data_IF_523366235501
#
_entry.id   IF_523366235501
#
_cell.length_a   1.000
_cell.length_b   1.000
_cell.length_c   1.000
_cell.angle_alpha   90.00
_cell.angle_beta   90.00
_cell.angle_gamma   90.00
#
_symmetry.space_group_name_H-M   'P 1'
#
loop_
_entity.id
_entity.type
_entity.pdbx_description
1 polymer ?
#
# COMPACT_ATOMS: atom_id res chain seq x y z
N UNK A 1 8.25 6.43 1.38
CA UNK A 1 8.70 5.62 1.90
C UNK A 1 8.85 6.31 3.59
N UNK A 2 8.51 5.51 4.19
CA UNK A 2 8.40 5.71 5.80
C UNK A 2 9.14 4.81 6.53
N UNK A 3 10.10 4.95 7.63
CA UNK A 3 10.63 4.23 8.57
C UNK A 3 10.34 4.70 10.33
N UNK A 4 9.54 3.91 10.93
CA UNK A 4 8.95 4.52 11.94
C UNK A 4 9.15 2.95 13.08
N UNK A 5 10.13 4.02 14.50
CA UNK A 5 10.82 3.47 15.61
C UNK A 5 9.92 3.14 16.71
N UNK A 6 9.79 2.25 17.54
CA UNK A 6 8.51 2.04 18.76
C UNK A 6 9.67 1.59 19.71
N UNK A 7 9.89 1.88 21.02
CA UNK A 7 10.78 1.72 21.77
C UNK A 7 10.10 0.50 22.74
N UNK A 8 10.28 0.02 23.42
CA UNK A 8 9.55 -1.48 24.49
C UNK A 8 9.26 -0.23 24.99
N UNK A 9 7.56 -0.79 25.44
CA UNK A 9 6.72 -0.14 26.35
C UNK A 9 5.75 -0.82 26.79
N UNK A 10 5.41 -0.90 28.39
CA UNK A 10 4.00 -1.60 29.08
C UNK A 10 4.32 -2.98 28.39
N UNK A 11 5.50 -3.57 28.59
CA UNK A 11 5.32 -5.45 28.07
C UNK A 11 5.25 -5.53 26.88
N UNK A 12 5.42 -4.67 25.81
CA UNK A 12 5.67 -5.15 24.71
C UNK A 12 7.32 -4.61 23.83
N UNK A 13 7.81 -5.53 23.71
CA UNK A 13 9.40 -5.45 23.27
C UNK A 13 9.41 -4.18 21.81
N UNK A 14 10.54 -3.65 21.84
CA UNK A 14 11.07 -2.85 20.82
C UNK A 14 10.52 -3.57 19.27
N UNK A 15 9.93 -2.83 18.08
CA UNK A 15 9.39 -3.02 16.90
C UNK A 15 9.87 -1.97 16.35
N UNK A 16 10.44 -1.96 15.12
CA UNK A 16 10.03 -0.94 14.00
C UNK A 16 9.95 -1.59 12.52
N UNK A 17 9.11 -0.78 11.68
CA UNK A 17 8.54 -1.18 10.47
C UNK A 17 9.38 0.16 9.96
N UNK A 18 9.70 -0.26 8.10
CA UNK A 18 9.79 0.17 6.96
C UNK A 18 8.91 0.10 5.52
N UNK A 19 8.71 0.99 5.31
CA UNK A 19 7.71 0.22 4.09
C UNK A 19 7.81 1.71 3.03
N UNK A 20 7.37 0.99 1.55
CA UNK A 20 7.55 1.82 0.58
C UNK A 20 5.96 1.58 0.25
N UNK A 21 4.73 2.18 0.53
CA UNK A 21 3.51 1.86 -0.07
C UNK A 21 3.43 2.54 -1.25
N UNK A 22 2.89 1.43 -2.43
CA UNK A 22 2.33 2.79 -3.75
C UNK A 22 1.37 3.38 -3.79
N UNK A 23 0.49 3.30 -2.72
CA UNK A 23 -0.85 3.45 -2.50
C UNK A 23 -1.31 4.58 -1.24
N UNK A 24 -2.46 5.15 -1.65
CA UNK A 24 -2.78 6.44 -0.71
C UNK A 24 -4.07 5.69 -0.28
N UNK A 25 -3.88 5.63 1.23
CA UNK A 25 -5.06 5.38 1.53
C UNK A 25 -6.44 6.28 1.57
N UNK A 26 -6.00 7.66 2.10
CA UNK A 26 -7.16 9.16 2.08
C UNK A 26 -5.91 10.10 2.29
N UNK A 27 -6.31 11.28 1.61
CA UNK A 27 -5.51 12.55 1.64
C UNK A 27 -6.83 13.40 2.08
N UNK A 28 -7.28 14.10 3.09
CA UNK A 28 -7.66 15.65 3.25
C UNK A 28 -6.83 16.34 3.50
N UNK A 29 -7.26 17.34 2.88
CA UNK A 29 -6.42 18.69 2.61
C UNK A 29 -6.85 19.87 2.22
N UNK A 30 -7.04 21.38 2.78
CA UNK A 30 -7.98 22.44 1.98
C UNK A 30 -9.10 22.18 2.14
N UNK A 31 -9.57 21.12 3.08
CA UNK A 31 -11.18 21.09 3.11
C UNK A 31 -12.07 19.86 1.78
N UNK A 32 -10.54 19.38 1.03
CA UNK A 32 -10.21 18.22 0.12
C UNK A 32 -10.58 16.82 0.41
N UNK A 33 -10.99 15.83 0.29
CA UNK A 33 -11.16 14.62 0.44
C UNK A 33 -10.67 14.11 -0.89
N UNK A 34 -9.72 13.31 -0.83
CA UNK A 34 -9.44 12.42 -2.20
C UNK A 34 -9.15 10.96 -1.84
N UNK A 35 -9.29 10.34 -2.57
CA UNK A 35 -8.95 8.93 -2.84
C UNK A 35 -8.53 7.99 -4.31
N UNK A 36 -7.53 7.61 -4.29
CA UNK A 36 -7.22 7.48 -5.55
C UNK A 36 -6.80 5.81 -5.73
N UNK A 37 -7.83 4.92 -6.22
CA UNK A 37 -8.19 3.53 -6.63
C UNK A 37 -7.14 3.36 -7.85
N UNK A 38 -6.20 2.08 -7.18
CA UNK A 38 -5.16 1.71 -8.29
C UNK A 38 -5.66 0.33 -8.32
N UNK A 39 -5.70 -0.08 -9.90
CA UNK A 39 -5.91 -1.81 -10.00
C UNK A 39 -5.18 -2.14 -11.23
N UNK A 40 -5.02 -3.34 -11.69
CA UNK A 40 -4.93 -3.88 -12.86
C UNK A 40 -3.07 -3.39 -12.92
N UNK A 41 -1.94 -4.29 -13.52
CA UNK A 41 -0.80 -4.34 -13.66
C UNK A 41 -0.31 -4.39 -14.81
N UNK A 42 0.85 -3.64 -15.73
CA UNK A 42 1.28 -4.80 -17.16
C UNK A 42 3.00 -3.98 -16.85
N UNK A 43 3.64 -4.59 -17.23
CA UNK A 43 4.79 -4.39 -17.26
C UNK A 43 5.65 -3.11 -18.32
N UNK A 44 5.83 -2.73 -18.41
CA UNK A 44 6.70 -0.91 -19.11
C UNK A 44 7.08 -2.04 -20.67
N UNK A 45 6.83 -1.61 -21.71
CA UNK A 45 7.27 -1.70 -22.74
C UNK A 45 8.92 -1.45 -22.91
N UNK A 46 9.70 -2.37 -23.58
CA UNK A 46 11.17 -1.98 -24.02
C UNK A 46 10.62 -0.83 -25.18
N UNK A 47 10.31 -0.80 -26.04
CA UNK A 47 10.08 0.34 -27.00
C UNK A 47 8.62 1.14 -26.68
N UNK A 48 8.33 2.49 -26.92
CA UNK A 48 7.33 3.08 -26.94
C UNK A 48 6.01 2.27 -27.55
N UNK A 49 6.23 1.85 -28.82
CA UNK A 49 5.29 0.89 -29.33
C UNK A 49 4.38 -0.52 -28.85
N UNK A 50 5.74 -0.87 -27.86
CA UNK A 50 5.24 -1.79 -27.23
C UNK A 50 4.73 -1.63 -25.30
N UNK A 51 4.91 -0.50 -25.37
CA UNK A 51 4.49 0.25 -23.65
C UNK A 51 2.94 0.89 -24.18
N UNK A 52 2.44 1.39 -25.52
CA UNK A 52 1.46 1.65 -25.80
C UNK A 52 0.21 0.33 -26.18
N UNK A 53 0.69 -0.52 -26.78
CA UNK A 53 0.05 -2.04 -26.69
C UNK A 53 -0.22 -2.38 -25.34
N UNK A 54 0.76 -2.26 -24.04
CA UNK A 54 0.19 -3.06 -22.90
C UNK A 54 -0.56 -1.89 -22.35
N UNK A 55 -0.64 -0.64 -22.08
CA UNK A 55 -1.39 -0.03 -22.07
C UNK A 55 -2.68 0.10 -22.51
N UNK A 56 -3.02 -0.57 -23.89
CA UNK A 56 -4.13 -0.77 -24.59
C UNK A 56 -4.80 -2.36 -24.43
N UNK A 57 -3.77 -2.98 -23.79
CA UNK A 57 -4.46 -4.53 -23.45
C UNK A 57 -4.61 -4.19 -22.09
N UNK A 58 -4.49 -3.67 -21.09
CA UNK A 58 -4.83 -3.33 -19.73
C UNK A 58 -6.43 -2.78 -19.50
N UNK A 59 -6.22 -1.64 -20.61
CA UNK A 59 -7.54 -1.35 -20.55
C UNK A 59 -8.65 -1.84 -21.35
N UNK A 60 -8.61 -2.79 -21.75
CA UNK A 60 -9.29 -3.88 -22.36
C UNK A 60 -9.45 -4.86 -21.45
N UNK A 61 -8.92 -5.19 -20.78
CA UNK A 61 -8.52 -6.13 -20.06
C UNK A 61 -10.40 -6.58 -19.21
N UNK A 62 -11.15 -6.68 -19.40
CA UNK A 62 -12.67 -6.53 -18.76
C UNK A 62 -13.19 -7.34 -17.32
N UNK A 63 -11.72 -8.10 -16.82
CA UNK A 63 -11.22 -8.16 -15.29
C UNK A 63 -10.79 -7.40 -14.86
N UNK A 64 -9.96 -6.99 -15.64
CA UNK A 64 -8.78 -5.74 -14.20
C UNK A 64 -10.02 -4.62 -14.77
N UNK A 65 -11.20 -4.06 -15.52
CA UNK A 65 -11.98 -3.32 -15.35
C UNK A 65 -12.77 -3.30 -14.34
N UNK A 66 -13.24 -4.86 -14.06
CA UNK A 66 -14.42 -4.68 -13.20
C UNK A 66 -13.63 -4.82 -11.87
N UNK A 67 -12.52 -5.39 -11.59
CA UNK A 67 -12.20 -5.17 -10.68
C UNK A 67 -11.76 -3.50 -10.13
N UNK A 68 -11.23 -2.67 -11.17
CA UNK A 68 -10.85 -1.12 -10.78
C UNK A 68 -12.09 -0.46 -11.10
N UNK A 69 -13.31 -0.94 -11.15
CA UNK A 69 -14.64 0.00 -11.35
C UNK A 69 -15.36 -0.51 -9.60
N UNK A 70 -14.88 -1.84 -9.52
CA UNK A 70 -15.51 -2.03 -7.66
C UNK A 70 -14.57 -1.32 -6.69
N UNK A 71 -13.21 -0.81 -6.85
CA UNK A 71 -12.33 -0.11 -6.15
C UNK A 71 -12.99 1.67 -6.06
N UNK A 72 -13.11 1.93 -7.44
CA UNK A 72 -13.82 2.82 -7.57
C UNK A 72 -15.25 3.47 -6.73
N UNK A 73 -16.13 2.45 -7.28
CA UNK A 73 -17.18 2.32 -5.99
C UNK A 73 -17.08 2.51 -4.54
N UNK A 74 -15.96 1.49 -4.02
CA UNK A 74 -15.92 1.73 -3.10
C UNK A 74 -15.13 2.63 -2.86
N UNK A 75 -14.14 3.45 -2.97
CA UNK A 75 -14.00 4.77 -2.88
C UNK A 75 -14.99 5.86 -2.86
N UNK A 76 -15.82 5.88 -3.61
CA UNK A 76 -17.11 6.63 -3.47
C UNK A 76 -17.99 6.55 -2.33
N UNK A 77 -18.28 5.65 -2.48
CA UNK A 77 -18.89 5.32 -0.66
C UNK A 77 -17.64 5.53 0.17
N UNK A 78 -17.06 5.37 0.48
CA UNK A 78 -15.87 5.41 1.84
C UNK A 78 -15.39 7.13 1.60
N UNK A 79 -15.38 7.96 0.42
CA UNK A 79 -15.35 9.08 0.55
C UNK A 79 -17.00 10.33 0.75
N UNK A 80 -17.55 9.39 0.31
CA UNK A 80 -19.12 10.22 0.69
C UNK A 80 -19.83 10.12 1.90
N UNK A 81 -19.24 8.98 2.46
CA UNK A 81 -19.40 9.18 4.39
C UNK A 81 -18.93 10.40 5.09
N UNK A 82 -17.94 11.42 4.56
CA UNK A 82 -17.51 12.13 5.07
C UNK A 82 -17.30 14.06 4.26
N UNK A 83 -17.99 13.57 3.21
CA UNK A 83 -18.34 14.24 2.47
C UNK A 83 -19.60 15.20 2.12
N UNK A 84 -19.76 16.69 1.70
CA UNK A 84 -20.92 17.28 1.77
C UNK A 84 -21.85 16.43 0.42
N UNK A 85 -23.15 16.25 0.84
CA UNK A 85 -24.20 15.87 -0.12
C UNK A 85 -23.36 16.89 -1.72
N UNK A 86 -23.94 15.67 -2.67
CA UNK A 86 -23.04 15.69 -3.70
C UNK A 86 -22.07 16.40 -4.56
N UNK A 87 -21.41 16.19 -3.32
CA UNK A 87 -19.83 16.53 -3.73
C UNK A 87 -19.00 15.91 -4.54
N UNK A 88 -19.12 14.35 -4.37
CA UNK A 88 -18.66 13.32 -4.32
C UNK A 88 -18.43 13.21 -6.26
N UNK A 89 -17.33 13.75 -6.64
CA UNK A 89 -16.45 12.99 -7.96
C UNK A 89 -15.79 12.23 -8.49
N UNK A 90 -16.09 12.01 -9.76
CA UNK A 90 -14.45 11.13 -10.18
C UNK A 90 -14.33 12.12 -11.16
N UNK A 91 -13.00 12.29 -11.43
CA UNK A 91 -12.25 13.19 -11.96
C UNK A 91 -11.42 12.63 -13.02
N UNK A 92 -10.56 12.19 -12.67
CA UNK A 92 -9.90 10.49 -13.79
C UNK A 92 -10.61 9.55 -13.63
N UNK A 93 -11.17 8.62 -14.76
CA UNK A 93 -11.58 7.29 -14.72
C UNK A 93 -10.89 7.02 -15.65
N UNK A 94 -10.07 5.59 -15.05
CA UNK A 94 -9.77 4.75 -16.08
C UNK A 94 -8.51 4.54 -16.91
N UNK A 95 -7.66 6.16 -16.19
CA UNK A 95 -6.23 6.12 -16.72
C UNK A 95 -5.25 5.17 -17.13
N UNK A 96 -4.47 5.47 -17.62
CA UNK A 96 -3.19 4.52 -17.42
C UNK A 96 -2.09 5.31 -17.08
N UNK A 97 -1.38 5.23 -15.44
CA UNK A 97 -0.12 6.51 -15.03
C UNK A 97 0.82 4.88 -15.37
N UNK A 98 1.96 5.41 -16.10
CA UNK A 98 3.16 4.46 -16.14
C UNK A 98 4.22 4.91 -15.05
N UNK A 99 4.70 4.44 -14.45
CA UNK A 99 5.60 3.90 -13.52
C UNK A 99 6.95 3.49 -13.74
N UNK A 100 7.98 3.65 -13.28
CA UNK A 100 9.66 2.78 -13.70
C UNK A 100 9.60 1.49 -14.48
N UNK A 101 8.90 0.49 -13.96
CA UNK A 101 8.78 -0.92 -14.23
C UNK A 101 7.31 -1.46 -14.59
N UNK A 102 5.93 -0.44 -14.46
CA UNK A 102 4.95 -1.35 -14.38
C UNK A 102 4.61 -0.05 -15.00
N UNK A 103 3.01 -0.19 -14.99
CA UNK A 103 1.89 0.87 -15.54
C UNK A 103 0.76 0.26 -14.85
N UNK A 104 -0.59 1.13 -14.56
CA UNK A 104 -1.13 0.35 -13.66
C UNK A 104 -2.84 1.86 -14.13
N UNK A 105 -3.99 1.01 -14.12
CA UNK A 105 -5.42 1.51 -14.08
C UNK A 105 -4.96 2.74 -12.79
N UNK A 106 -5.75 3.52 -12.74
CA UNK A 106 -5.50 4.93 -11.84
C UNK A 106 -7.45 5.55 -12.10
N UNK A 107 -7.88 5.74 -11.11
CA UNK A 107 -8.79 6.63 -10.92
C UNK A 107 -8.50 7.44 -10.00
N UNK A 108 -9.66 8.50 -10.07
CA UNK A 108 -9.22 10.31 -8.52
C UNK A 108 -11.11 9.95 -8.19
N UNK A 109 -11.07 9.74 -7.08
CA UNK A 109 -12.40 10.28 -6.37
C UNK A 109 -11.98 10.75 -5.44
N UNK A 110 -12.71 12.28 -5.91
CA UNK A 110 -12.74 13.49 -4.17
C UNK A 110 -14.39 13.91 -3.79
N UNK A 111 -13.72 14.50 -2.99
CA UNK A 111 -15.32 15.06 -2.30
C UNK A 111 -14.56 16.36 -1.55
N UNK A 112 -15.81 17.61 -1.16
CA UNK A 112 -15.80 18.32 -0.33
C UNK A 112 -16.25 17.77 1.24
N UNK A 113 -14.85 17.85 2.30
CA UNK A 113 -15.53 17.38 3.22
C UNK A 113 -16.34 18.17 4.40
N UNK A 114 -17.39 18.24 4.71
CA UNK A 114 -18.12 18.27 5.37
C UNK A 114 -17.96 19.16 6.81
N UNK A 115 -18.20 20.47 7.32
CA UNK A 115 -17.80 21.20 8.21
C UNK A 115 -18.36 20.51 9.44
N UNK A 116 -18.89 19.62 10.17
CA UNK A 116 -18.91 19.08 10.99
C UNK A 116 -18.03 17.43 10.91
N UNK A 117 -16.95 17.31 10.21
CA UNK A 117 -16.10 16.32 10.05
C UNK A 117 -14.84 16.76 9.95
N UNK A 118 -13.72 16.34 10.96
CA UNK A 118 -12.35 16.37 10.46
C UNK A 118 -11.49 15.67 10.04
N UNK A 119 -10.00 16.13 10.00
CA UNK A 119 -9.79 14.53 8.79
C UNK A 119 -9.91 13.56 9.47
N UNK A 120 -9.69 13.48 10.81
CA UNK A 120 -9.95 12.55 11.65
C UNK A 120 -11.27 11.43 11.07
N UNK A 121 -11.94 12.40 11.22
CA UNK A 121 -13.76 11.49 11.07
C UNK A 121 -13.46 11.51 9.78
N UNK A 122 -12.75 11.57 8.54
CA UNK A 122 -12.52 11.13 7.01
C UNK A 122 -11.98 9.68 7.56
N UNK A 123 -10.53 9.86 8.28
CA UNK A 123 -9.75 8.55 8.52
C UNK A 123 -10.38 7.49 8.88
N UNK A 124 -11.74 7.91 10.10
CA UNK A 124 -12.90 6.95 10.61
C UNK A 124 -13.39 6.24 9.25
N UNK A 125 -14.37 6.92 8.51
CA UNK A 125 -14.97 7.03 7.52
C UNK A 125 -14.44 6.02 6.10
N UNK A 126 -12.96 5.83 5.89
CA UNK A 126 -12.61 5.49 4.83
C UNK A 126 -11.90 4.15 5.31
N UNK A 127 -11.16 3.72 6.41
CA UNK A 127 -10.87 2.64 7.08
C UNK A 127 -11.59 1.90 7.43
N UNK A 128 -11.19 0.48 6.92
CA UNK A 128 -9.98 0.23 6.64
C UNK A 128 -9.91 0.70 4.81
N UNK A 129 -9.17 0.29 3.79
CA UNK A 129 -8.89 1.07 2.56
C UNK A 129 -9.76 -0.26 2.51
N UNK A 130 -10.36 0.05 0.88
CA UNK A 130 -11.05 -0.83 -0.25
C UNK A 130 -10.40 -2.30 -0.35
N UNK A 131 -8.95 -1.66 -1.33
CA UNK A 131 -7.86 -2.61 -1.76
C UNK A 131 -7.61 -3.36 -0.71
N UNK A 132 -7.20 -3.30 0.41
CA UNK A 132 -7.18 -4.35 1.47
C UNK A 132 -8.46 -5.00 2.50
N UNK A 133 -9.44 -4.82 2.06
CA UNK A 133 -10.79 -5.26 2.63
C UNK A 133 -11.53 -5.97 1.47
N UNK A 134 -12.54 -5.32 0.56
CA UNK A 134 -12.98 -5.84 -0.28
C UNK A 134 -14.59 -5.22 -0.23
N UNK A 135 -15.30 -5.64 -1.52
CA UNK A 135 -16.68 -4.88 -1.36
C UNK A 135 -17.90 -6.36 -1.53
N UNK A 136 -18.87 -6.21 -0.70
CA UNK A 136 -19.38 -4.92 0.20
C UNK A 136 -17.97 -4.92 1.38
N UNK A 137 -17.56 -4.49 1.93
CA UNK A 137 -16.79 -4.05 2.85
C UNK A 137 -16.80 -4.92 4.19
N UNK A 138 -17.99 -4.77 5.00
CA UNK A 138 -18.55 -5.05 6.24
C UNK A 138 -18.27 -7.10 5.81
N UNK A 139 -18.98 -7.40 5.02
CA UNK A 139 -18.49 -8.74 4.53
C UNK A 139 -17.50 -9.20 4.19
N UNK A 140 -16.66 -8.17 3.43
CA UNK A 140 -15.47 -8.80 3.41
C UNK A 140 -14.89 -9.15 4.22
N UNK A 141 -14.80 -7.99 4.98
CA UNK A 141 -14.03 -7.97 6.60
C UNK A 141 -14.16 -9.13 6.98
N UNK A 142 -15.57 -9.60 7.65
CA UNK A 142 -15.97 -11.29 8.05
C UNK A 142 -15.40 -12.11 7.38
N UNK A 143 -15.56 -12.15 6.10
CA UNK A 143 -14.69 -13.03 5.84
C UNK A 143 -13.14 -13.62 5.59
N UNK A 144 -12.77 -12.49 5.91
CA UNK A 144 -11.19 -12.46 6.31
C UNK A 144 -11.21 -12.95 7.31
N UNK A 145 -12.35 -12.61 8.07
CA UNK A 145 -11.64 -12.85 9.95
C UNK A 145 -11.73 -14.32 10.05
N UNK A 146 -13.11 -15.10 9.42
CA UNK A 146 -13.23 -16.23 9.44
C UNK A 146 -12.46 -17.02 8.61
N UNK A 147 -11.63 -16.68 7.72
CA UNK A 147 -10.42 -17.32 6.64
C UNK A 147 -8.80 -17.39 6.91
N UNK A 148 -8.84 -16.10 7.16
CA UNK A 148 -7.44 -15.24 8.09
C UNK A 148 -7.02 -16.21 9.75
N UNK A 149 -5.95 -17.18 9.39
CA UNK A 149 -5.47 -17.76 10.59
C UNK A 149 -4.35 -16.76 11.66
N UNK A 150 -4.44 -15.77 11.24
CA UNK A 150 -3.44 -14.77 11.75
C UNK A 150 -3.92 -13.22 11.72
N UNK A 151 -3.47 -12.52 12.82
CA UNK A 151 -3.98 -10.92 12.86
C UNK A 151 -2.55 -10.55 11.85
N UNK A 152 -3.51 -9.19 10.67
CA UNK A 152 -2.48 -8.91 9.59
C UNK A 152 -1.55 -7.70 10.28
N UNK A 153 -1.70 -7.22 11.98
CA UNK A 153 -0.79 -6.71 12.77
C UNK A 153 -0.62 -5.43 11.80
N UNK A 154 0.55 -4.92 11.40
CA UNK A 154 1.10 -3.63 10.55
C UNK A 154 0.14 -3.90 9.04
N UNK A 155 0.01 -4.57 7.92
CA UNK A 155 -0.35 -4.80 7.36
C UNK A 155 -1.92 -4.37 6.91
N UNK A 156 -1.78 -3.99 6.16
CA UNK A 156 -3.41 -3.53 5.44
C UNK A 156 -3.87 -2.63 6.77
N UNK A 157 -2.91 -1.78 7.18
CA UNK A 157 -3.40 -0.82 7.83
C UNK A 157 -3.27 0.35 7.54
N UNK A 158 -3.02 1.97 7.86
CA UNK A 158 -2.65 2.96 7.47
C UNK A 158 -1.79 3.68 7.97
N UNK A 159 -0.55 4.46 7.19
CA UNK A 159 0.52 5.31 7.72
C UNK A 159 0.62 6.40 7.39
N UNK A 160 0.45 7.92 7.83
CA UNK A 160 0.39 8.89 7.56
C UNK A 160 0.26 9.81 8.71
N UNK A 161 -0.37 11.03 8.77
CA UNK A 161 -0.04 12.63 9.51
C UNK A 161 -1.50 13.10 9.90
N UNK A 162 -1.60 13.60 10.64
CA UNK A 162 -2.90 14.79 11.19
C UNK A 162 -1.67 15.89 11.00
N UNK A 163 -2.01 16.67 10.10
CA UNK A 163 -1.70 18.11 10.63
C UNK A 163 -2.44 19.07 11.50
N UNK A 164 -1.60 20.09 12.40
CA UNK A 164 -2.10 20.96 13.01
C UNK A 164 -3.00 22.23 12.16
N UNK A 165 -2.96 22.24 10.83
CA UNK A 165 -3.55 22.90 10.08
C UNK A 165 -5.10 22.43 9.44
N UNK A 166 -5.78 21.00 10.23
CA UNK A 166 -6.74 20.17 10.00
C UNK A 166 -6.41 19.32 8.42
N UNK A 167 -5.19 19.64 8.11
CA UNK A 167 -5.05 18.72 7.03
C UNK A 167 -4.25 16.91 7.62
N UNK A 168 -4.75 15.99 6.65
CA UNK A 168 -4.05 15.22 6.78
C UNK A 168 -3.70 14.12 5.56
N UNK A 169 -2.31 13.26 5.26
CA UNK A 169 -2.18 12.50 3.80
C UNK A 169 -1.91 11.10 4.61
N UNK A 170 -2.49 9.66 4.10
CA UNK A 170 -2.55 8.31 4.69
C UNK A 170 -2.11 7.29 3.17
N UNK A 171 -1.14 6.46 3.57
CA UNK A 171 -1.11 5.67 2.75
C UNK A 171 -1.48 4.30 3.41
N UNK A 172 -1.50 3.57 2.32
CA UNK A 172 -2.03 1.69 2.80
C UNK A 172 -0.63 1.47 3.28
N UNK A 173 -0.62 0.90 4.93
CA UNK A 173 0.42 -0.20 5.01
C UNK A 173 1.03 -1.56 4.35
N UNK A 174 1.27 -1.17 2.74
CA UNK A 174 1.69 -2.28 1.92
C UNK A 174 3.21 -2.66 1.42
N UNK A 175 3.37 -2.94 1.31
CA UNK A 175 5.27 -3.04 0.90
C UNK A 175 6.24 -2.86 2.32
N UNK A 176 5.63 -3.27 3.14
CA UNK A 176 5.86 -2.60 4.71
C UNK A 176 6.81 -3.99 5.59
N UNK A 177 8.01 -4.00 5.97
CA UNK A 177 9.00 -5.17 6.95
C UNK A 177 8.51 -4.31 8.11
N UNK A 178 8.28 -4.94 9.18
CA UNK A 178 8.53 -5.04 10.60
C UNK A 178 9.45 -6.11 10.89
N UNK A 179 10.29 -5.43 11.26
CA UNK A 179 11.50 -5.70 12.38
C UNK A 179 11.28 -5.88 14.01
N UNK A 180 11.10 -6.80 14.26
CA UNK A 180 11.02 -7.62 15.79
C UNK A 180 11.81 -8.59 16.14
N UNK A 181 12.46 -8.62 17.23
CA UNK A 181 12.91 -9.83 17.91
C UNK A 181 13.98 -10.17 17.04
N UNK A 182 14.32 -9.71 15.87
CA UNK A 182 15.96 -9.78 15.21
C UNK A 182 15.33 -10.42 14.21
N UNK A 183 13.91 -10.51 13.51
CA UNK A 183 13.70 -11.15 12.70
C UNK A 183 12.48 -10.12 11.72
N UNK A 184 12.89 -10.06 10.30
CA UNK A 184 12.29 -8.74 9.71
C UNK A 184 10.55 -9.97 9.08
N UNK A 185 9.57 -9.77 9.10
CA UNK A 185 7.97 -10.13 8.97
C UNK A 185 7.35 -9.23 7.86
N UNK A 186 7.37 -10.08 7.03
CA UNK A 186 6.87 -9.75 5.55
C UNK A 186 5.29 -10.08 5.15
N UNK A 187 4.57 -9.47 4.93
CA UNK A 187 2.74 -10.00 4.17
C UNK A 187 2.88 -9.14 3.25
N UNK A 188 2.03 -10.09 2.49
CA UNK A 188 1.32 -9.60 1.30
C UNK A 188 0.04 -10.42 1.25
N UNK A 189 -0.59 -9.75 -0.09
CA UNK A 189 -1.79 -10.73 -0.30
C UNK A 189 -2.63 -10.15 -1.39
N UNK A 190 -3.39 -10.90 -2.00
CA UNK A 190 -4.35 -10.49 -3.13
C UNK A 190 -5.48 -10.29 -3.25
N UNK A 191 -6.22 -9.98 -3.88
CA UNK A 191 -7.40 -9.55 -4.58
C UNK A 191 -8.16 -11.15 -4.74
N UNK A 192 -9.29 -11.51 -3.73
CA UNK A 192 -9.74 -12.62 -4.69
C UNK A 192 -11.19 -12.51 -5.36
N UNK A 193 -11.57 -12.65 -6.64
CA UNK A 193 -12.62 -12.50 -7.24
C UNK A 193 -13.04 -13.43 -7.68
N UNK A 194 -14.21 -13.76 -8.70
CA UNK A 194 -14.85 -15.20 -8.93
C UNK A 194 -14.23 -16.22 -10.00
N UNK A 195 -13.12 -14.99 -10.93
CA UNK A 195 -12.30 -15.15 -11.81
C UNK A 195 -11.17 -15.86 -11.52
N UNK A 196 -10.73 -15.63 -10.15
CA UNK A 196 -9.14 -16.11 -9.80
C UNK A 196 -9.06 -17.99 -9.37
N UNK A 197 -8.12 -17.58 -9.69
CA UNK A 197 -7.80 -19.47 -9.24
C UNK A 197 -6.49 -19.43 -8.14
N UNK A 198 -6.51 -20.56 -7.36
CA UNK A 198 -5.72 -20.21 -6.15
C UNK A 198 -4.18 -20.23 -6.64
N UNK A 199 -3.83 -20.93 -7.61
CA UNK A 199 -1.95 -20.90 -8.12
C UNK A 199 -2.28 -19.44 -8.80
N UNK A 200 -2.98 -18.62 -9.33
CA UNK A 200 -2.75 -17.35 -9.66
C UNK A 200 -2.73 -16.66 -8.79
N UNK A 201 -3.49 -16.34 -7.35
CA UNK A 201 -3.00 -15.84 -5.85
C UNK A 201 -2.19 -15.94 -5.81
N UNK A 202 -1.84 -16.60 -5.69
CA UNK A 202 -0.36 -17.51 -5.03
C UNK A 202 0.68 -16.78 -5.36
N UNK A 203 0.65 -17.36 -6.47
CA UNK A 203 2.22 -16.40 -7.41
C UNK A 203 1.75 -14.85 -7.50
N UNK A 204 0.41 -14.21 -7.73
CA UNK A 204 0.58 -13.13 -7.20
C UNK A 204 1.26 -12.22 -5.71
N UNK A 205 0.53 -13.09 -4.93
CA UNK A 205 1.25 -12.76 -3.68
C UNK A 205 2.76 -12.98 -3.03
N UNK A 206 3.66 -14.06 -4.08
CA UNK A 206 4.77 -13.86 -4.10
C UNK A 206 5.67 -13.17 -4.43
N UNK A 207 5.27 -12.89 -6.02
CA UNK A 207 5.68 -11.63 -6.42
C UNK A 207 5.91 -10.16 -5.72
N UNK A 208 4.26 -9.88 -5.07
CA UNK A 208 4.18 -8.43 -4.34
C UNK A 208 5.56 -8.52 -2.77
N UNK A 209 5.49 -9.84 -2.41
CA UNK A 209 6.45 -10.22 -1.46
C UNK A 209 7.98 -9.90 -2.24
N UNK A 210 8.46 -10.22 -2.87
CA UNK A 210 9.72 -10.57 -3.51
C UNK A 210 10.27 -9.12 -3.77
N UNK A 211 9.49 -8.00 -3.37
CA UNK A 211 10.38 -6.46 -3.76
C UNK A 211 11.03 -6.83 -1.94
N UNK A 212 10.30 -6.69 -1.19
CA UNK A 212 10.79 -6.54 -0.01
C UNK A 212 11.38 -7.76 0.87
N UNK A 213 11.79 -9.17 -0.13
CA UNK A 213 12.54 -10.07 0.35
C UNK A 213 14.21 -9.52 -0.35
N UNK A 214 14.13 -9.08 -1.24
CA UNK A 214 15.18 -8.87 -1.95
C UNK A 214 16.11 -7.35 -1.14
N UNK A 215 15.14 -6.43 -0.50
CA UNK A 215 15.64 -5.05 -0.15
C UNK A 215 16.13 -5.97 1.28
N UNK A 216 15.85 -6.66 1.76
CA UNK A 216 16.22 -7.46 3.17
C UNK A 216 17.60 -8.40 3.08
N UNK A 217 17.63 -8.74 1.79
CA UNK A 217 18.71 -9.33 0.82
C UNK A 217 19.80 -8.94 0.91
N UNK A 218 19.62 -7.27 0.65
CA UNK A 218 21.02 -6.55 0.20
C UNK A 218 21.23 -5.90 1.60
N UNK A 219 20.31 -5.89 2.29
CA UNK A 219 20.80 -4.59 3.72
C UNK A 219 21.86 -5.92 4.22
N UNK A 220 21.44 -7.24 4.13
CA UNK A 220 22.19 -8.14 4.98
C UNK A 220 23.81 -8.57 4.55
N UNK A 221 23.70 -8.22 3.60
CA UNK A 221 24.93 -8.25 2.52
C UNK A 221 25.73 -7.07 3.18
N UNK A 222 25.03 -6.09 2.71
CA UNK A 222 25.76 -4.55 3.18
C UNK A 222 26.42 -4.71 4.64
N UNK A 223 25.61 -5.29 5.46
CA UNK A 223 25.67 -5.03 6.85
C UNK A 223 27.57 -5.90 7.43
N UNK A 224 27.14 -6.87 6.69
CA UNK A 224 28.23 -8.48 6.46
C UNK A 224 29.92 -8.14 5.97
N UNK A 225 29.62 -6.66 4.73
CA UNK A 225 30.93 -5.67 4.18
C UNK A 225 31.44 -5.22 5.35
N UNK A 226 30.28 -4.16 5.51
CA UNK A 226 30.53 -3.56 6.76
C UNK A 226 31.51 -3.59 8.07
N UNK A 227 31.34 -5.11 8.49
CA UNK A 227 31.71 -5.60 9.61
C UNK A 227 33.12 -6.03 8.87
N UNK A 228 33.18 -6.75 8.36
CA UNK A 228 34.47 -7.31 7.77
C UNK A 228 35.32 -6.17 7.53
N UNK A 229 34.81 -5.00 6.82
CA UNK A 229 35.64 -3.41 6.56
C UNK A 229 36.45 -2.85 7.93
N UNK A 230 35.06 -3.08 9.11
CA UNK A 230 35.79 -2.64 10.43
C UNK A 230 36.96 -3.70 11.05
N UNK A 231 36.71 -4.78 10.65
CA UNK A 231 37.72 -5.71 11.32
C UNK A 231 39.08 -5.57 10.42
N UNK A 232 38.98 -5.56 9.54
CA UNK A 232 40.43 -5.45 8.54
C UNK A 232 40.75 -3.84 9.04
N UNK A 233 40.37 -2.59 9.31
CA UNK A 233 40.72 -1.68 9.84
C UNK A 233 41.20 -1.58 11.10
N UNK A 234 40.44 -2.51 12.41
CA UNK A 234 41.19 -2.94 13.55
C UNK A 234 42.44 -3.85 13.82
N UNK A 235 42.46 -4.76 12.73
CA UNK A 235 43.49 -5.15 12.63
C UNK A 235 44.85 -5.05 12.25
N UNK A 236 44.59 -3.62 11.32
CA UNK A 236 45.92 -3.35 10.35
C UNK A 236 46.38 -2.04 11.70
N UNK A 237 45.36 -1.76 12.62
CA UNK A 237 46.25 -0.80 13.99
C UNK A 237 46.88 -1.32 15.20
N UNK A 238 46.58 -2.96 15.05
CA UNK A 238 47.45 -4.07 16.06
C UNK A 238 48.74 -4.19 15.87
N UNK A 239 48.84 -4.17 14.38
CA UNK A 239 49.95 -4.52 14.00
C UNK A 239 51.18 -3.02 13.27
N UNK A 240 50.90 -2.22 14.20
CA UNK A 240 51.86 -0.70 13.95
C UNK A 240 52.00 -0.21 15.69
N UNK A 241 51.79 -1.08 16.66
CA UNK A 241 52.42 -0.79 17.78
C UNK A 241 53.33 -1.51 18.48
#
# INVERSE_FOLDING_TARGET
>A
MFCMKFPAAQGRGAFSFVGSSPEVHVRAVNGKIEIRPIAGTRKRGAKPAEDDANAAELLADPKERAEHLMLVDLARNDVGRASEFASVKVNDFMIIERYSHVMHIVSNVEGRLRPDCSAYDVMRATFPAGTVSGSPKVRAMQVIAELEKSKRGVYAGAVGYFGFDGNSDSCIALRTVVLKDGKAHVQAGAGVVADSTPEGEYVETVNKAMGMLAAIARANQSAQCSVVSAQSASATRRTEN
#
